data_IF_842629629548
#
_entry.id   IF_842629629548
#
_cell.length_a   1.000
_cell.length_b   1.000
_cell.length_c   1.000
_cell.angle_alpha   90.00
_cell.angle_beta   90.00
_cell.angle_gamma   90.00
#
_symmetry.space_group_name_H-M   'P 1'
#
loop_
_entity.id
_entity.type
_entity.pdbx_description
1 polymer ?
#
# COMPACT_ATOMS: atom_id res chain seq x y z
N UNK A 1 23.31 -13.34 -7.73
CA UNK A 1 23.20 -12.28 -8.17
C UNK A 1 22.36 -12.12 -8.18
N UNK A 2 20.50 -12.08 -8.22
CA UNK A 2 19.32 -11.80 -7.54
C UNK A 2 19.11 -11.60 -6.03
N UNK A 3 19.84 -12.12 -5.00
CA UNK A 3 19.82 -11.96 -3.75
C UNK A 3 20.29 -10.33 -3.29
N UNK A 4 21.85 -10.19 -4.59
CA UNK A 4 22.36 -8.97 -4.25
C UNK A 4 21.42 -7.94 -4.14
N UNK A 5 20.84 -8.07 -5.29
CA UNK A 5 19.95 -7.04 -5.81
C UNK A 5 18.69 -6.75 -5.27
N UNK A 6 18.37 -7.62 -4.84
CA UNK A 6 17.09 -7.30 -3.79
C UNK A 6 17.30 -6.57 -2.44
N UNK A 7 18.46 -7.14 -1.89
CA UNK A 7 18.80 -6.21 -0.73
C UNK A 7 19.55 -4.92 -1.29
N UNK A 8 20.37 -4.30 -2.27
CA UNK A 8 20.39 -3.29 -2.71
C UNK A 8 19.19 -2.14 -2.99
N UNK A 9 18.16 -3.30 -3.48
CA UNK A 9 16.89 -2.11 -3.66
C UNK A 9 16.16 -1.83 -2.24
N UNK A 10 15.98 -2.67 -1.44
CA UNK A 10 15.92 -2.29 -0.46
C UNK A 10 16.17 -1.31 0.59
N UNK A 11 17.83 -1.07 0.53
CA UNK A 11 18.95 -0.27 0.99
C UNK A 11 18.32 1.22 0.64
N UNK A 12 18.25 0.96 -0.69
CA UNK A 12 18.04 2.20 -1.23
C UNK A 12 16.80 2.76 -0.99
N UNK A 13 15.64 2.10 -0.88
CA UNK A 13 14.59 2.95 0.03
C UNK A 13 14.55 3.16 1.20
N UNK A 14 15.34 2.88 2.28
CA UNK A 14 15.52 3.28 3.68
C UNK A 14 16.68 4.50 3.17
N UNK A 15 16.97 4.43 2.30
CA UNK A 15 17.77 5.78 2.06
C UNK A 15 17.54 7.01 1.78
N UNK A 16 16.53 6.81 0.58
CA UNK A 16 15.41 7.76 0.42
C UNK A 16 13.79 7.71 1.07
N UNK A 17 14.16 7.29 2.46
CA UNK A 17 13.26 7.37 3.74
C UNK A 17 11.37 6.59 2.56
N UNK A 18 12.02 6.22 1.41
CA UNK A 18 10.31 5.17 0.87
C UNK A 18 9.85 4.72 1.42
N UNK A 19 7.97 4.72 2.16
CA UNK A 19 7.55 3.75 2.29
C UNK A 19 6.96 2.38 1.36
N UNK A 20 7.24 1.53 2.18
CA UNK A 20 6.99 0.18 0.81
C UNK A 20 6.68 -1.21 2.28
N UNK A 21 5.86 -2.33 1.25
CA UNK A 21 5.50 -3.10 2.02
C UNK A 21 6.51 -4.48 1.90
N UNK A 22 6.76 -5.29 3.09
CA UNK A 22 7.47 -6.53 2.23
C UNK A 22 6.65 -7.60 2.54
N UNK A 23 6.09 -7.95 1.75
CA UNK A 23 5.05 -9.48 2.22
C UNK A 23 5.98 -10.71 1.47
N UNK A 24 6.62 -11.91 2.53
CA UNK A 24 6.92 -13.05 2.39
C UNK A 24 5.96 -13.69 2.23
N UNK A 25 5.66 -14.57 0.67
CA UNK A 25 5.52 -16.14 0.27
C UNK A 25 6.19 -16.42 0.02
N UNK A 26 5.61 -18.28 0.24
CA UNK A 26 6.47 -19.38 -0.23
C UNK A 26 7.65 -19.14 -1.63
N UNK A 27 8.88 -19.40 -1.05
CA UNK A 27 9.74 -19.11 -1.87
C UNK A 27 9.88 -17.79 -2.98
N UNK A 28 9.14 -16.40 -2.47
CA UNK A 28 9.24 -15.12 -2.74
C UNK A 28 9.19 -13.85 -1.26
N UNK A 29 9.81 -12.71 -2.05
CA UNK A 29 9.24 -11.66 -1.43
C UNK A 29 8.67 -10.61 -2.76
N UNK A 30 7.51 -10.06 -1.96
CA UNK A 30 7.20 -9.17 -2.59
C UNK A 30 7.52 -7.75 -2.06
N UNK A 31 7.64 -6.65 -2.47
CA UNK A 31 8.11 -5.97 -2.23
C UNK A 31 7.12 -4.54 -2.89
N UNK A 32 6.51 -3.95 -2.11
CA UNK A 32 5.24 -3.38 -2.75
C UNK A 32 5.76 -1.71 -2.00
N UNK A 33 6.25 -1.07 -3.17
CA UNK A 33 6.74 0.25 -2.59
C UNK A 33 5.42 1.44 -2.83
N UNK A 34 5.33 2.44 -1.82
CA UNK A 34 3.95 3.05 -1.68
C UNK A 34 3.92 4.39 -1.26
N UNK A 35 3.22 5.61 -1.93
CA UNK A 35 3.40 7.10 -1.09
C UNK A 35 3.38 6.95 0.24
N UNK A 36 3.65 7.98 0.92
CA UNK A 36 3.56 8.37 2.27
C UNK A 36 2.00 8.42 2.59
N UNK A 37 1.53 7.85 4.04
CA UNK A 37 0.12 8.31 4.27
C UNK A 37 -0.17 9.06 5.06
N UNK A 38 0.70 9.94 6.18
CA UNK A 38 0.81 11.14 6.72
C UNK A 38 0.65 12.21 5.67
N UNK A 39 0.94 12.23 4.47
CA UNK A 39 1.18 13.74 3.74
C UNK A 39 -0.27 13.52 2.93
N UNK A 40 -1.55 13.13 3.32
CA UNK A 40 -2.65 13.14 2.80
C UNK A 40 -3.48 12.86 4.15
N UNK A 41 -4.75 13.58 3.79
CA UNK A 41 -6.30 13.42 4.27
C UNK A 41 -6.51 12.17 3.85
N UNK A 42 -7.11 11.09 4.46
CA UNK A 42 -7.87 9.63 4.19
C UNK A 42 -9.28 10.20 4.10
N UNK A 43 -10.18 9.43 3.08
CA UNK A 43 -11.73 9.48 2.70
C UNK A 43 -11.84 8.27 4.07
N UNK A 44 -13.16 9.27 4.80
CA UNK A 44 -13.75 8.70 5.67
C UNK A 44 -14.33 7.53 6.18
N UNK A 45 -13.71 6.67 4.86
CA UNK A 45 -14.14 4.89 5.35
C UNK A 45 -13.43 3.74 5.50
N UNK A 46 -11.98 5.40 5.06
CA UNK A 46 -10.67 4.34 5.56
C UNK A 46 -9.91 4.74 7.00
N UNK A 47 -9.13 4.26 7.45
CA UNK A 47 -8.08 4.51 8.33
C UNK A 47 -6.52 5.04 7.82
N UNK A 48 -6.59 4.09 6.98
CA UNK A 48 -5.19 3.98 5.86
C UNK A 48 -5.27 2.35 5.60
N UNK A 49 -3.91 2.27 4.81
CA UNK A 49 -3.47 0.98 4.31
C UNK A 49 -1.82 0.18 4.35
N UNK A 50 -2.97 -0.83 4.63
CA UNK A 50 -1.22 -1.75 5.33
C UNK A 50 -1.42 -2.72 4.04
N UNK A 51 -0.80 -3.91 3.86
CA UNK A 51 -0.02 -4.72 2.52
C UNK A 51 -0.85 -5.07 2.06
N UNK A 52 -2.69 -5.70 2.99
CA UNK A 52 -3.66 -5.61 2.37
C UNK A 52 -4.37 -5.67 1.50
N UNK A 53 -4.54 -4.33 1.87
CA UNK A 53 -5.36 -3.59 0.52
C UNK A 53 -4.18 -2.43 -0.46
N UNK A 54 -2.89 -2.36 0.05
CA UNK A 54 -2.09 -2.15 -1.21
C UNK A 54 -2.22 -3.54 -2.42
N UNK A 55 -1.96 -4.75 -2.13
CA UNK A 55 -2.29 -6.03 -3.02
C UNK A 55 -4.01 -6.06 -3.29
N UNK A 56 -4.93 -4.79 -2.98
CA UNK A 56 -6.18 -4.78 -3.87
C UNK A 56 -7.31 -5.64 -3.04
N UNK A 57 -6.55 -5.93 -1.51
CA UNK A 57 -8.08 -6.40 -0.55
C UNK A 57 -8.98 -5.16 -0.43
N UNK A 58 -10.07 -4.86 0.23
CA UNK A 58 -10.39 -3.47 0.58
C UNK A 58 -11.20 -4.27 2.37
N UNK A 59 -10.79 -3.65 3.71
CA UNK A 59 -11.19 -3.79 4.32
C UNK A 59 -12.31 -2.30 4.60
N UNK A 60 -13.69 -2.24 5.63
CA UNK A 60 -14.30 -0.72 5.71
C UNK A 60 -14.51 -1.09 7.68
N UNK A 61 -14.73 -0.56 8.13
CA UNK A 61 -14.95 0.15 9.75
C UNK A 61 -16.26 -0.66 10.21
N UNK A 62 -17.48 -0.16 8.95
CA UNK A 62 -18.72 -0.87 9.26
C UNK A 62 -19.39 -0.98 8.17
N UNK A 63 -20.59 -1.58 8.24
CA UNK A 63 -21.47 -1.91 7.47
C UNK A 63 -22.16 -0.79 6.14
N UNK A 64 -22.57 0.32 7.06
CA UNK A 64 -23.08 1.72 5.96
C UNK A 64 -21.57 1.61 4.81
N UNK A 65 -20.21 1.98 5.00
CA UNK A 65 -19.41 2.04 4.49
C UNK A 65 -19.25 0.85 3.28
N UNK A 66 -19.47 -0.18 4.01
CA UNK A 66 -19.49 -1.30 3.15
C UNK A 66 -20.34 -1.52 2.20
N UNK A 67 -21.46 -0.85 2.24
CA UNK A 67 -22.68 -0.93 1.48
C UNK A 67 -23.17 0.42 0.20
N UNK A 68 -22.07 1.59 1.00
CA UNK A 68 -22.30 2.55 -0.12
C UNK A 68 -21.11 2.69 -1.02
N UNK A 69 -19.72 2.51 -0.36
CA UNK A 69 -17.97 2.02 -1.04
C UNK A 69 -18.83 1.80 -2.63
N UNK A 70 -18.36 2.70 -3.09
CA UNK A 70 -18.20 2.40 -4.86
C UNK A 70 -16.76 2.12 -5.39
N UNK A 71 -17.09 1.88 -6.65
CA UNK A 71 -15.59 1.55 -7.54
C UNK A 71 -14.64 2.95 -7.94
N UNK A 72 -15.41 4.12 -7.49
CA UNK A 72 -15.18 5.23 -8.02
C UNK A 72 -14.62 5.74 -6.65
N UNK A 73 -14.80 5.91 -5.58
CA UNK A 73 -14.14 6.47 -4.05
C UNK A 73 -13.12 5.31 -4.21
N UNK A 74 -13.43 4.08 -4.13
CA UNK A 74 -12.40 2.89 -4.22
C UNK A 74 -11.00 3.45 -4.33
N UNK A 75 -10.96 3.74 -6.01
CA UNK A 75 -10.08 4.20 -6.93
C UNK A 75 -9.03 5.31 -6.33
N UNK A 76 -10.06 6.24 -6.73
CA UNK A 76 -9.29 7.73 -6.35
C UNK A 76 -8.43 7.37 -4.41
N UNK A 77 -9.07 6.76 -4.12
CA UNK A 77 -8.59 6.51 -2.36
C UNK A 77 -7.27 6.17 -2.41
N UNK A 78 -7.00 4.11 -3.60
CA UNK A 78 -6.01 3.74 -3.74
C UNK A 78 -5.01 4.20 -4.73
N UNK A 79 -5.19 5.04 -5.60
CA UNK A 79 -4.68 5.86 -6.07
C UNK A 79 -3.42 6.68 -5.81
N UNK A 80 -4.00 7.14 -4.58
CA UNK A 80 -2.81 7.86 -3.41
C UNK A 80 -1.68 7.40 -3.32
N UNK A 81 -2.64 5.91 -2.99
CA UNK A 81 -0.47 5.13 -3.10
C UNK A 81 0.37 5.00 -3.66
N UNK A 82 0.10 5.40 -5.09
CA UNK A 82 0.96 5.23 -6.35
C UNK A 82 1.74 6.33 -6.07
N UNK A 83 3.13 5.87 -6.54
CA UNK A 83 4.40 6.64 -6.44
C UNK A 83 4.27 7.51 -7.78
N UNK A 84 4.69 8.62 -7.73
CA UNK A 84 4.52 9.73 -8.64
C UNK A 84 5.83 9.72 -9.33
#
# INVERSE_FOLDING_TARGET
>A
EALSDAWEFIEALHRDEQPYHLIYQNNKILCVVRQRQDDYIHADWTAGYAWYEACGGVSTANIDNFKNLDETELKEELNKLIIK
#
